data_IF_181624706368
#
_entry.id   IF_181624706368
#
_cell.length_a   1.000
_cell.length_b   1.000
_cell.length_c   1.000
_cell.angle_alpha   90.00
_cell.angle_beta   90.00
_cell.angle_gamma   90.00
#
_symmetry.space_group_name_H-M   'P 1'
#
loop_
_entity.id
_entity.type
_entity.pdbx_description
1 polymer ?
#
# COMPACT_ATOMS: atom_id res chain seq x y z
N UNK A 1 14.53 16.72 2.91
CA UNK A 1 13.90 17.05 4.64
C UNK A 1 11.86 16.11 4.03
N UNK A 2 12.10 15.96 5.25
CA UNK A 2 10.51 15.25 5.56
C UNK A 2 9.59 17.15 5.38
N UNK A 3 10.11 17.73 5.68
CA UNK A 3 9.19 18.84 5.63
C UNK A 3 8.80 19.81 4.50
N UNK A 4 10.08 19.81 3.45
CA UNK A 4 9.81 20.03 2.55
C UNK A 4 8.73 19.30 1.34
N UNK A 5 9.02 17.83 1.18
CA UNK A 5 7.68 16.85 0.97
C UNK A 5 6.62 17.26 1.15
N UNK A 6 6.13 17.23 2.53
CA UNK A 6 4.99 17.17 2.97
C UNK A 6 4.09 18.43 2.02
N UNK A 7 4.60 19.82 1.60
CA UNK A 7 4.43 20.76 0.85
C UNK A 7 4.12 20.35 -0.06
N UNK A 8 5.03 19.60 -0.86
CA UNK A 8 4.99 19.33 -2.26
C UNK A 8 3.62 18.45 -2.53
N UNK A 9 3.49 17.17 -1.45
CA UNK A 9 2.13 16.86 -1.90
C UNK A 9 1.12 17.31 -1.79
N UNK A 10 0.76 18.24 -1.26
CA UNK A 10 -0.17 19.18 -0.87
C UNK A 10 -0.99 19.81 -2.20
N UNK A 11 0.47 19.76 -3.04
CA UNK A 11 0.53 20.57 -4.48
C UNK A 11 0.30 19.72 -5.33
N UNK A 12 0.28 18.51 -5.36
CA UNK A 12 0.14 17.09 -5.93
C UNK A 12 1.25 17.21 -7.46
N UNK A 13 1.28 18.05 -8.07
CA UNK A 13 1.76 18.12 -9.25
C UNK A 13 3.45 17.83 -9.07
N UNK A 14 3.93 18.44 -8.07
CA UNK A 14 5.23 18.75 -8.10
C UNK A 14 6.13 17.25 -7.11
N UNK A 15 5.46 16.48 -6.77
CA UNK A 15 6.02 15.19 -5.96
C UNK A 15 6.59 14.29 -7.52
N UNK A 16 6.11 14.82 -8.45
CA UNK A 16 7.30 14.05 -9.57
C UNK A 16 8.11 14.62 -9.68
N UNK A 17 8.50 15.92 -9.84
CA UNK A 17 9.68 16.00 -10.14
C UNK A 17 11.21 15.61 -9.49
N UNK A 18 10.65 15.41 -8.65
CA UNK A 18 11.71 14.81 -7.61
C UNK A 18 11.71 13.50 -6.92
N UNK A 19 12.67 12.19 -7.24
CA UNK A 19 13.31 11.25 -6.98
C UNK A 19 13.23 11.25 -5.11
N UNK A 20 12.05 10.15 -4.67
CA UNK A 20 12.05 10.19 -3.48
C UNK A 20 13.67 9.16 -2.99
N UNK A 21 14.07 9.17 -2.34
CA UNK A 21 15.41 9.22 -1.39
C UNK A 21 14.85 8.47 -0.30
N UNK A 22 13.67 9.09 0.40
CA UNK A 22 13.34 8.44 1.59
C UNK A 22 12.26 7.82 1.94
N UNK A 23 11.27 8.19 2.84
CA UNK A 23 10.09 7.84 3.14
C UNK A 23 9.18 9.08 3.05
N UNK A 24 8.10 9.30 2.43
CA UNK A 24 7.44 10.56 2.74
C UNK A 24 6.19 10.28 3.71
N UNK A 25 5.43 11.09 4.32
CA UNK A 25 4.86 11.27 5.53
C UNK A 25 3.60 12.21 5.27
N UNK A 26 2.54 11.64 5.86
CA UNK A 26 1.60 12.51 5.92
C UNK A 26 0.73 12.04 6.76
N UNK A 27 -0.84 12.75 7.20
CA UNK A 27 -1.33 12.27 8.49
C UNK A 27 -3.10 12.72 8.31
N UNK A 28 -3.71 11.47 8.41
CA UNK A 28 -5.47 11.63 8.47
C UNK A 28 -6.26 12.23 9.66
N UNK A 29 -6.44 13.26 9.74
CA UNK A 29 -6.99 13.00 11.40
C UNK A 29 -8.76 12.44 11.19
N UNK A 30 -8.88 11.40 12.02
CA UNK A 30 -10.39 10.45 12.17
C UNK A 30 -11.07 11.22 12.76
N UNK A 31 -10.75 12.05 13.66
CA UNK A 31 -11.91 12.61 14.43
C UNK A 31 -11.71 11.84 15.97
N UNK A 32 -12.23 12.42 16.86
CA UNK A 32 -12.10 11.97 18.12
C UNK A 32 -10.34 11.69 18.76
N UNK A 33 -10.00 13.09 17.88
CA UNK A 33 -8.54 12.79 18.87
C UNK A 33 -7.49 11.28 18.17
N UNK A 34 -8.09 11.33 17.39
CA UNK A 34 -7.24 9.88 16.40
C UNK A 34 -6.54 10.32 15.34
N UNK A 35 -5.39 10.09 15.04
CA UNK A 35 -4.61 10.60 13.72
C UNK A 35 -4.34 9.24 12.59
N UNK A 36 -4.19 8.85 11.93
CA UNK A 36 -3.39 8.17 11.22
C UNK A 36 -2.74 8.43 10.20
N UNK A 37 -1.07 7.86 10.18
CA UNK A 37 -0.32 8.58 9.93
C UNK A 37 0.33 7.49 8.73
N UNK A 38 0.74 7.95 7.56
CA UNK A 38 0.81 7.48 6.07
C UNK A 38 2.36 7.96 5.67
N UNK A 39 2.73 6.60 6.07
CA UNK A 39 4.32 6.84 5.13
C UNK A 39 4.34 6.20 3.94
N UNK A 40 4.92 7.02 3.23
CA UNK A 40 4.77 6.76 1.49
C UNK A 40 6.54 5.99 1.60
N UNK A 41 6.03 4.64 0.78
CA UNK A 41 7.92 4.11 0.78
C UNK A 41 8.06 4.21 -0.67
N UNK A 42 9.55 4.43 -1.00
CA UNK A 42 10.57 4.09 -1.90
C UNK A 42 9.89 3.08 -3.00
N UNK A 43 9.64 2.69 -4.45
CA UNK A 43 9.09 1.73 -4.84
C UNK A 43 10.79 1.62 -5.71
N UNK A 44 11.60 1.81 -5.83
CA UNK A 44 12.94 1.35 -6.38
C UNK A 44 13.75 0.60 -5.75
N UNK A 45 14.50 -0.74 -5.92
CA UNK A 45 15.34 -1.53 -5.53
C UNK A 45 15.95 -1.32 -4.67
N UNK A 46 16.76 -0.42 -5.09
CA UNK A 46 18.05 0.63 -4.52
C UNK A 46 17.75 0.80 -2.68
N UNK A 47 16.19 1.54 -2.96
CA UNK A 47 15.95 2.11 -1.71
C UNK A 47 15.31 0.86 -0.51
N UNK A 48 15.33 -0.71 -0.98
CA UNK A 48 15.15 -1.59 0.00
C UNK A 48 14.94 -1.55 0.91
N UNK A 49 16.54 -0.94 1.76
CA UNK A 49 16.26 -1.07 3.08
C UNK A 49 15.42 -0.11 3.75
N UNK A 50 14.76 1.43 3.03
CA UNK A 50 13.65 1.95 3.05
C UNK A 50 12.62 1.44 3.50
N UNK A 51 12.41 0.72 1.91
CA UNK A 51 10.96 0.04 2.27
C UNK A 51 10.76 -0.80 3.84
N UNK A 52 11.95 -1.71 3.58
CA UNK A 52 11.80 -2.69 4.79
C UNK A 52 11.91 -1.89 6.20
N UNK A 53 12.26 -1.10 6.37
CA UNK A 53 12.25 -0.16 7.84
C UNK A 53 10.97 0.34 8.10
N UNK A 54 9.58 0.80 6.94
CA UNK A 54 8.86 1.23 6.74
C UNK A 54 7.68 0.32 7.03
N UNK A 55 8.06 -0.95 6.89
CA UNK A 55 6.63 -2.26 6.79
C UNK A 55 7.37 -2.68 8.27
N UNK A 56 8.47 -2.45 8.93
CA UNK A 56 8.52 -2.72 10.26
C UNK A 56 7.63 -2.13 11.05
N UNK A 57 7.89 -0.76 10.76
CA UNK A 57 7.10 -0.06 11.77
C UNK A 57 5.67 0.35 11.84
N UNK A 58 5.02 -0.25 10.61
CA UNK A 58 3.70 -0.04 10.13
C UNK A 58 2.62 -1.50 10.55
N UNK A 59 1.65 -0.94 11.18
CA UNK A 59 0.44 -1.61 11.25
C UNK A 59 -0.42 -2.47 10.03
N UNK A 60 -0.11 -1.69 9.12
CA UNK A 60 -0.92 -2.17 7.49
C UNK A 60 -0.44 -1.10 6.86
N UNK A 61 -0.37 -1.63 5.30
CA UNK A 61 -0.07 -1.10 4.35
C UNK A 61 -0.98 -1.68 3.14
N UNK A 62 -0.73 -0.88 2.12
CA UNK A 62 -1.53 -0.82 0.77
C UNK A 62 -0.10 -0.56 -0.12
N UNK A 63 -0.51 -1.58 -0.85
CA UNK A 63 0.52 -2.22 -2.06
C UNK A 63 -0.36 -1.99 -3.32
N UNK A 64 0.22 -0.77 -3.68
CA UNK A 64 -0.43 -0.28 -5.29
C UNK A 64 -0.43 -0.75 -6.35
N UNK A 65 -0.88 -1.59 -7.27
CA UNK A 65 -0.07 -2.33 -8.35
C UNK A 65 -1.35 -2.25 -9.57
N UNK A 66 -0.82 -2.38 -11.10
CA UNK A 66 -1.31 -2.05 -12.11
C UNK A 66 -1.55 -3.72 -13.08
N UNK A 67 -2.63 -4.64 -12.12
CA UNK A 67 -3.04 -5.35 -12.72
C UNK A 67 -2.69 -6.11 -14.03
N UNK A 68 -2.78 -5.32 -15.18
CA UNK A 68 -2.71 -5.06 -16.25
C UNK A 68 -1.28 -5.29 -16.85
N UNK A 69 -0.71 -4.63 -16.23
CA UNK A 69 1.04 -5.29 -16.60
C UNK A 69 1.53 -6.73 -15.94
N UNK A 70 2.37 -7.07 -16.93
CA UNK A 70 3.06 -8.31 -17.05
C UNK A 70 3.35 -8.78 -15.93
N UNK A 71 4.23 -7.69 -15.06
CA UNK A 71 5.02 -7.99 -14.19
C UNK A 71 4.47 -7.83 -12.51
N UNK A 72 2.97 -7.37 -12.56
CA UNK A 72 2.48 -7.50 -11.66
C UNK A 72 2.37 -8.50 -10.60
N UNK A 73 2.15 -9.33 -10.82
CA UNK A 73 1.97 -11.05 -10.25
C UNK A 73 3.26 -10.91 -9.31
N UNK A 74 4.66 -11.19 -10.02
CA UNK A 74 6.03 -11.10 -9.65
C UNK A 74 6.29 -10.08 -8.57
N UNK A 75 6.02 -8.97 -9.21
CA UNK A 75 6.17 -7.48 -8.02
C UNK A 75 5.13 -7.94 -7.03
N UNK A 76 4.10 -8.27 -6.96
CA UNK A 76 3.15 -8.33 -5.75
C UNK A 76 3.75 -9.64 -4.86
N UNK A 77 3.96 -10.64 -5.15
CA UNK A 77 4.37 -11.94 -4.98
C UNK A 77 5.84 -11.59 -4.03
N UNK A 78 6.84 -11.13 -4.46
CA UNK A 78 8.12 -10.17 -3.75
C UNK A 78 7.42 -9.28 -2.52
N UNK A 79 7.16 -8.81 -3.05
CA UNK A 79 6.36 -7.72 -2.05
C UNK A 79 5.85 -8.12 -0.85
N UNK A 80 4.85 -9.01 -0.76
CA UNK A 80 3.89 -9.84 0.14
C UNK A 80 5.20 -10.85 0.89
N UNK A 81 5.68 -11.40 0.01
CA UNK A 81 6.96 -12.07 0.66
C UNK A 81 7.92 -11.64 1.32
N UNK A 82 8.42 -10.67 1.14
CA UNK A 82 9.13 -9.51 2.04
C UNK A 82 8.85 -8.96 3.47
N UNK A 83 7.43 -8.82 3.23
CA UNK A 83 6.69 -8.04 4.13
C UNK A 83 6.12 -9.34 5.03
N UNK A 84 6.12 -10.76 4.60
CA UNK A 84 5.94 -11.65 5.88
C UNK A 84 6.83 -11.83 6.64
N UNK A 85 7.94 -11.85 5.73
CA UNK A 85 9.30 -12.14 6.51
C UNK A 85 9.71 -11.49 7.88
N UNK A 86 9.24 -10.30 8.34
CA UNK A 86 9.14 -8.93 8.74
C UNK A 86 8.82 -9.78 10.52
N UNK A 87 9.55 -9.52 11.56
CA UNK A 87 9.21 -9.99 12.49
C UNK A 87 7.63 -9.82 13.22
N UNK A 88 7.51 -8.47 12.96
CA UNK A 88 6.10 -7.81 12.61
C UNK A 88 5.75 -7.27 11.44
N UNK A 89 4.80 -8.55 10.74
CA UNK A 89 4.51 -8.11 9.69
C UNK A 89 3.15 -7.24 9.73
N UNK A 90 3.16 -6.30 8.51
CA UNK A 90 1.79 -5.54 8.68
C UNK A 90 0.99 -6.37 8.11
N UNK A 91 -0.62 -5.58 8.17
CA UNK A 91 -1.53 -6.19 7.40
C UNK A 91 -1.49 -5.28 5.97
N UNK A 92 -1.55 -6.99 4.55
CA UNK A 92 -1.44 -5.98 3.52
C UNK A 92 -2.70 -5.89 2.76
N UNK A 93 -3.13 -5.24 1.97
CA UNK A 93 -4.09 -5.53 0.79
C UNK A 93 -3.59 -4.47 -0.01
N UNK A 94 -3.68 -4.85 -1.16
CA UNK A 94 -3.60 -4.51 -2.65
C UNK A 94 -4.58 -3.91 -3.40
N UNK A 95 -4.27 -2.57 -3.58
CA UNK A 95 -4.72 -1.44 -4.46
C UNK A 95 -4.22 -1.97 -5.85
N UNK A 96 -5.10 -2.05 -7.15
CA UNK A 96 -5.62 -2.26 -8.66
C UNK A 96 -6.37 -0.75 -8.40
N UNK A 97 -5.04 -0.58 -8.96
CA UNK A 97 -4.87 1.40 -9.45
C UNK A 97 -5.20 1.27 -11.34
N UNK A 98 -5.37 0.32 -12.07
CA UNK A 98 -6.33 1.09 -13.27
C UNK A 98 -7.17 0.21 -13.62
N UNK A 99 -7.80 0.75 -14.43
CA UNK A 99 -9.32 -0.18 -14.87
C UNK A 99 -8.84 -1.66 -15.51
N UNK A 100 -9.84 -2.31 -14.81
CA UNK A 100 -8.96 -3.95 -15.22
C UNK A 100 -10.74 -4.50 -15.64
N UNK A 101 -10.74 -5.39 -16.11
CA UNK A 101 -12.36 -6.29 -16.32
C UNK A 101 -12.36 -7.50 -14.94
N UNK A 102 -13.11 -8.07 -15.05
CA UNK A 102 -13.53 -9.00 -13.83
C UNK A 102 -12.51 -9.65 -14.48
N UNK A 103 -12.27 -10.40 -15.39
CA UNK A 103 -11.60 -11.39 -15.76
C UNK A 103 -9.92 -11.43 -15.55
N UNK A 104 -9.84 -10.31 -15.89
CA UNK A 104 -8.29 -9.85 -15.02
C UNK A 104 -7.95 -9.80 -13.89
N UNK A 105 -9.01 -9.31 -12.91
CA UNK A 105 -8.76 -9.23 -11.77
C UNK A 105 -8.47 -10.82 -11.28
N UNK A 106 -9.58 -11.95 -11.75
CA UNK A 106 -9.89 -12.54 -11.54
C UNK A 106 -8.15 -13.52 -11.48
N UNK A 107 -7.77 -13.68 -13.18
CA UNK A 107 -6.55 -14.00 -13.42
C UNK A 107 -5.35 -13.59 -12.59
N UNK A 108 -4.77 -12.50 -11.79
CA UNK A 108 -4.18 -11.69 -11.09
C UNK A 108 -4.35 -12.64 -9.82
N UNK A 109 -5.60 -12.47 -8.73
CA UNK A 109 -6.04 -12.69 -8.07
C UNK A 109 -5.48 -14.32 -7.49
N UNK A 110 -5.92 -15.13 -9.09
CA UNK A 110 -5.46 -16.10 -8.94
C UNK A 110 -4.01 -17.06 -9.35
N UNK A 111 -3.35 -16.24 -9.69
CA UNK A 111 -1.81 -16.14 -10.21
C UNK A 111 -0.83 -16.07 -8.60
N UNK A 112 -1.27 -15.05 -8.07
CA UNK A 112 -0.62 -14.80 -7.03
C UNK A 112 -1.15 -15.53 -5.90
N UNK A 113 -2.35 -16.16 -5.83
CA UNK A 113 -2.24 -17.18 -4.68
C UNK A 113 -1.68 -18.59 -5.03
N UNK A 114 -1.69 -18.63 -5.90
CA UNK A 114 -0.80 -19.83 -6.24
C UNK A 114 0.83 -19.69 -6.29
N UNK A 115 1.53 -18.56 -5.77
CA UNK A 115 3.10 -18.22 -5.83
C UNK A 115 2.57 -17.81 -4.08
N UNK A 116 1.75 -17.25 -3.37
CA UNK A 116 2.03 -17.07 -1.84
C UNK A 116 1.39 -17.27 -1.30
N UNK A 117 0.41 -18.50 -1.67
CA UNK A 117 0.17 -19.54 -0.61
C UNK A 117 -0.93 -18.53 0.22
N UNK A 118 -1.34 -17.71 0.07
CA UNK A 118 -2.27 -16.60 0.99
C UNK A 118 -3.23 -15.78 0.55
N UNK A 119 -4.05 -15.59 0.91
CA UNK A 119 -5.75 -14.77 0.69
C UNK A 119 -5.02 -13.40 0.84
N UNK A 120 -5.11 -12.55 0.02
CA UNK A 120 -4.87 -11.10 0.12
C UNK A 120 -6.05 -10.38 -0.47
N UNK A 121 -6.65 -9.84 0.17
CA UNK A 121 -7.21 -8.95 -0.27
C UNK A 121 -7.10 -7.51 -1.68
N UNK A 122 -8.01 -7.61 -2.69
CA UNK A 122 -7.91 -6.89 -3.66
C UNK A 122 -8.89 -5.79 -3.62
N UNK A 123 -8.76 -4.46 -3.42
CA UNK A 123 -9.70 -3.36 -3.74
C UNK A 123 -9.33 -2.38 -5.17
N UNK A 124 -10.32 -2.57 -5.85
CA UNK A 124 -10.49 -1.44 -7.04
C UNK A 124 -10.42 0.07 -6.92
N UNK A 125 -9.14 1.05 -7.24
CA UNK A 125 -9.45 2.12 -6.70
C UNK A 125 -8.97 3.14 -7.95
N UNK A 126 -9.40 4.21 -7.56
CA UNK A 126 -8.51 5.58 -8.76
C UNK A 126 -8.23 5.90 -7.87
N UNK A 127 -6.30 6.22 -7.49
CA UNK A 127 -5.94 6.81 -6.40
C UNK A 127 -6.03 8.42 -6.68
N UNK A 128 -6.19 8.63 -7.82
CA UNK A 128 -6.16 9.98 -7.87
C UNK A 128 -8.24 10.44 -7.24
N UNK A 129 -8.89 9.68 -7.17
CA UNK A 129 -10.15 9.72 -6.50
C UNK A 129 -10.20 9.90 -4.70
N UNK A 130 -10.19 10.98 -4.19
CA UNK A 130 -9.92 10.74 -2.43
C UNK A 130 -10.93 9.86 -1.83
N UNK A 131 -11.93 10.21 -2.17
CA UNK A 131 -13.09 9.38 -1.17
C UNK A 131 -12.74 7.69 -1.83
N UNK A 132 -12.03 7.54 -2.88
CA UNK A 132 -11.97 6.00 -3.06
C UNK A 132 -11.04 5.55 -2.11
N UNK A 133 -9.97 6.47 -2.00
CA UNK A 133 -8.57 6.02 -1.44
C UNK A 133 -9.29 6.12 0.46
N UNK A 134 -9.94 6.62 0.40
CA UNK A 134 -10.31 7.00 2.59
C UNK A 134 -11.23 5.76 2.48
N UNK A 135 -12.13 5.16 1.27
CA UNK A 135 -12.75 3.67 1.88
C UNK A 135 -11.95 2.96 1.92
N UNK A 136 -10.57 2.75 1.13
CA UNK A 136 -9.48 1.55 0.96
C UNK A 136 -9.26 1.93 2.26
N UNK A 137 -8.84 2.69 2.73
CA UNK A 137 -8.41 2.80 3.98
C UNK A 137 -9.33 2.63 5.00
N UNK A 138 -10.53 2.77 4.74
CA UNK A 138 -11.37 2.65 5.85
C UNK A 138 -11.69 0.81 6.15
N UNK A 139 -10.88 0.06 4.67
CA UNK A 139 -11.33 -1.43 4.62
C UNK A 139 -10.20 -1.85 5.43
N UNK A 140 -8.67 -1.20 5.34
CA UNK A 140 -7.95 -1.71 5.92
C UNK A 140 -8.17 -1.70 7.58
N UNK A 141 -8.76 -0.49 8.04
CA UNK A 141 -9.04 0.02 9.52
C UNK A 141 -9.64 -1.09 10.27
N UNK A 142 -10.53 -1.34 9.39
CA UNK A 142 -11.38 -2.87 9.60
C UNK A 142 -10.92 -4.11 9.96
N UNK A 143 -10.15 -4.52 9.23
CA UNK A 143 -9.33 -5.67 8.94
C UNK A 143 -8.42 -5.42 10.29
N UNK A 144 -7.80 -4.42 10.79
CA UNK A 144 -6.88 -4.44 11.45
C UNK A 144 -8.04 -4.11 13.24
N UNK A 145 -9.05 -3.82 13.05
CA UNK A 145 -9.89 -3.86 14.25
C UNK A 145 -10.60 -5.61 14.70
N UNK A 146 -10.54 -6.09 13.07
CA UNK A 146 -10.93 -7.63 13.56
C UNK A 146 -9.67 -8.17 14.23
N UNK A 147 -8.76 -7.89 13.02
CA UNK A 147 -7.80 -8.81 13.72
C UNK A 147 -6.97 -8.77 15.16
N UNK A 148 -7.58 -7.33 15.90
CA UNK A 148 -6.99 -6.71 17.68
C UNK A 148 -7.82 -7.73 18.27
N UNK A 149 -9.45 -8.08 17.95
CA UNK A 149 -10.60 -9.09 18.42
C UNK A 149 -10.18 -10.43 18.32
N UNK A 150 -9.41 -10.61 17.74
CA UNK A 150 -9.19 -12.46 17.79
C UNK A 150 -8.22 -12.55 18.19
N UNK A 151 -6.99 -11.65 19.50
CA UNK A 151 -6.16 -11.80 20.14
C UNK A 151 -6.85 -11.87 21.32
#
# INVERSE_FOLDING_TARGET
MAGSDVRNLDKGAHAKEFTTVGAEFGEIDLGSGERLQLVGSPGQDRFDFVRRWVLSASVGALLMVDVNDADAVEYASEMLTGAAELDAAPLMILLSCRTANGAQLEAFSAALMAKCHDVVPIVEVDPRDRQQMLDALGVLASLLSLQSQTL
#
